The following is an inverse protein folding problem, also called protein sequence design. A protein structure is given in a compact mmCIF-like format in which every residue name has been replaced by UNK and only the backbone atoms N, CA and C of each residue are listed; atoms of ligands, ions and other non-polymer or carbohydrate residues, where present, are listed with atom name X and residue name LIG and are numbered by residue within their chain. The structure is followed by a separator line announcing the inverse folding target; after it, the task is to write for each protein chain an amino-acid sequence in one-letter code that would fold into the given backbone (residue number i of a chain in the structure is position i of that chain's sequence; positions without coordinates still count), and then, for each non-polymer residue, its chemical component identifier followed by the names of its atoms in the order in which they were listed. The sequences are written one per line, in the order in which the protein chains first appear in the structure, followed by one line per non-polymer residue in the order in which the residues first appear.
data_IF_759370676662
#
_entry.id   IF_759370676662
#
_cell.length_a   1.000
_cell.length_b   1.000
_cell.length_c   1.000
_cell.angle_alpha   90.00
_cell.angle_beta   90.00
_cell.angle_gamma   90.00
#
_symmetry.space_group_name_H-M   'P 1'
#
loop_
_entity.id
_entity.type
_entity.pdbx_description
1 polymer ?
#
# COMPACT_ATOMS: atom_id res chain seq x y z
N UNK A 1 -9.36 0.76 11.21
CA UNK A 1 -9.40 -0.76 9.68
C UNK A 1 -8.88 0.15 8.66
N UNK A 2 -7.99 -0.37 8.35
CA UNK A 2 -6.86 0.24 7.08
C UNK A 2 -8.12 0.33 5.47
N UNK A 3 -8.25 1.25 4.91
CA UNK A 3 -8.88 1.22 3.60
C UNK A 3 -8.35 0.63 2.69
N UNK A 4 -7.22 0.42 2.79
CA UNK A 4 -6.16 -0.16 1.34
C UNK A 4 -6.86 -1.56 1.66
N UNK A 5 -6.75 -2.20 3.00
CA UNK A 5 -7.14 -3.56 2.38
C UNK A 5 -8.23 -4.06 1.93
N UNK A 6 -9.76 -2.77 2.75
CA UNK A 6 -11.00 -2.82 2.13
C UNK A 6 -11.25 -3.29 0.42
N UNK A 7 -10.45 -1.99 0.01
CA UNK A 7 -10.20 -1.95 -1.56
C UNK A 7 -9.48 -3.19 -1.95
N UNK A 8 -8.46 -3.72 -1.75
CA UNK A 8 -8.12 -5.06 -2.22
C UNK A 8 -9.11 -5.61 -2.22
N UNK A 9 -9.83 -6.58 -1.25
CA UNK A 9 -10.72 -7.50 -0.78
C UNK A 9 -11.93 -7.22 -1.49
N UNK A 10 -12.15 -5.94 -2.09
CA UNK A 10 -13.56 -5.87 -2.79
C UNK A 10 -13.03 -6.08 -4.17
N UNK A 11 -11.94 -5.62 -4.39
CA UNK A 11 -11.14 -5.95 -6.18
C UNK A 11 -10.56 -7.78 -6.34
N UNK A 12 -11.02 -8.41 -5.46
CA UNK A 12 -10.74 -9.85 -5.24
C UNK A 12 -8.98 -9.99 -5.82
N UNK A 13 -8.42 -9.05 -4.85
CA UNK A 13 -6.77 -9.13 -5.61
C UNK A 13 -6.46 -9.78 -4.58
N UNK A 14 -5.59 -10.63 -4.47
CA UNK A 14 -5.23 -11.38 -3.36
C UNK A 14 -3.60 -10.46 -3.25
N UNK A 15 -3.39 -9.58 -2.02
CA UNK A 15 -2.48 -9.14 -1.52
C UNK A 15 -1.13 -10.37 -1.08
N UNK A 16 -0.64 -11.30 -2.54
CA UNK A 16 0.36 -12.07 -2.11
C UNK A 16 1.77 -11.45 -2.18
N UNK A 17 2.02 -10.26 -2.77
CA UNK A 17 3.28 -9.79 -3.10
C UNK A 17 3.27 -8.45 -1.64
N UNK A 18 4.15 -8.32 -1.04
CA UNK A 18 4.23 -6.97 -0.57
C UNK A 18 5.05 -5.87 -1.57
N UNK A 19 3.78 -5.34 -2.38
CA UNK A 19 4.00 -4.70 -3.27
C UNK A 19 4.92 -3.67 -3.24
N UNK A 20 6.33 -3.27 -3.53
CA UNK A 20 6.88 -2.27 -3.36
C UNK A 20 6.55 -0.63 -4.21
N UNK A 21 6.64 -0.16 -3.62
CA UNK A 21 6.14 1.50 -3.85
C UNK A 21 7.20 1.99 -4.84
N UNK A 22 6.81 2.71 -5.85
CA UNK A 22 7.55 3.17 -7.26
C UNK A 22 8.20 4.93 -6.50
N UNK A 23 7.62 5.53 -5.71
CA UNK A 23 8.08 6.55 -5.35
C UNK A 23 9.08 6.18 -4.03
N UNK A 24 9.30 4.97 -3.59
CA UNK A 24 10.02 5.23 -1.60
C UNK A 24 10.67 3.75 -2.22
N UNK A 25 10.07 2.61 -2.73
CA UNK A 25 11.07 1.46 -2.93
C UNK A 25 10.62 0.71 -1.78
N UNK A 26 9.62 1.06 -0.72
CA UNK A 26 9.15 0.39 0.68
C UNK A 26 8.26 -0.44 -0.09
N UNK A 27 8.20 -2.21 0.42
CA UNK A 27 7.15 -2.81 0.70
C UNK A 27 6.09 -2.14 0.90
N UNK A 28 4.72 -2.10 0.62
CA UNK A 28 3.26 -1.64 1.29
C UNK A 28 3.35 -2.68 2.54
N UNK A 29 3.70 -3.48 3.56
CA UNK A 29 3.76 -3.41 4.42
C UNK A 29 4.71 -3.10 5.57
N UNK A 30 5.62 -2.02 5.21
CA UNK A 30 6.43 -1.80 5.48
C UNK A 30 6.70 0.26 5.50
N UNK A 31 5.22 -0.14 4.37
CA UNK A 31 4.89 1.80 4.80
C UNK A 31 4.44 2.51 5.75
N UNK A 32 4.65 3.55 6.35
CA UNK A 32 4.07 3.76 7.89
C UNK A 32 3.55 4.99 6.72
N UNK A 33 2.45 5.53 8.39
CA UNK A 33 1.05 6.45 7.55
C UNK A 33 1.92 7.83 7.36
N UNK A 34 2.65 8.43 7.82
CA UNK A 34 3.75 9.05 6.97
C UNK A 34 3.94 8.83 5.66
N UNK A 35 5.01 7.76 4.86
CA UNK A 35 4.72 6.88 4.22
C UNK A 35 3.78 7.29 2.86
N UNK A 36 3.11 6.52 3.28
CA UNK A 36 1.47 6.48 2.68
C UNK A 36 1.39 7.93 1.96
N UNK A 37 1.69 9.02 3.27
CA UNK A 37 0.60 10.02 2.76
C UNK A 37 1.80 10.96 1.50
N UNK A 38 3.46 10.68 1.32
CA UNK A 38 4.26 11.56 0.85
C UNK A 38 4.57 10.60 -0.32
N UNK A 39 3.74 9.28 -0.31
CA UNK A 39 4.16 8.41 -1.78
C UNK A 39 2.39 8.31 -2.65
N UNK A 40 1.89 9.27 -1.83
CA UNK A 40 0.64 9.64 -2.40
C UNK A 40 0.30 10.62 -3.55
N UNK A 41 1.13 11.46 -3.22
CA UNK A 41 1.62 12.64 -3.87
C UNK A 41 2.98 12.95 -4.84
N UNK A 42 3.46 11.84 -5.24
CA UNK A 42 4.90 11.77 -6.03
C UNK A 42 4.15 10.97 -7.22
#
# INVERSE_FOLDING_TARGET
MNWIMQTFKQMHIKITANPECSACGKGFKDHTNEDLRNCSLA
#
